data_IF_974393053683
#
_entry.id   IF_974393053683
#
_cell.length_a   1.000
_cell.length_b   1.000
_cell.length_c   1.000
_cell.angle_alpha   90.00
_cell.angle_beta   90.00
_cell.angle_gamma   90.00
#
_symmetry.space_group_name_H-M   'P 1'
#
loop_
_entity.id
_entity.type
_entity.pdbx_description
1 polymer ?
#
# COMPACT_ATOMS: atom_id res chain seq x y z
N UNK A 1 6.69 0.43 18.40
CA UNK A 1 6.94 1.38 17.13
C UNK A 1 5.94 1.48 16.20
N UNK A 2 5.87 0.20 15.82
CA UNK A 2 4.17 -0.24 14.44
C UNK A 2 3.63 1.07 14.96
N UNK A 3 2.48 0.19 15.71
CA UNK A 3 1.37 0.65 15.60
C UNK A 3 1.25 3.11 16.23
N UNK A 4 2.50 2.83 17.01
CA UNK A 4 2.81 4.50 16.76
C UNK A 4 2.31 5.25 14.94
N UNK A 5 3.33 4.39 14.41
CA UNK A 5 3.55 4.87 12.79
C UNK A 5 2.26 4.44 12.52
N UNK A 6 1.60 3.89 12.17
CA UNK A 6 -0.03 3.43 11.27
C UNK A 6 -0.67 4.64 12.37
N UNK A 7 -0.90 5.12 13.20
CA UNK A 7 -1.34 6.39 14.16
C UNK A 7 -1.04 7.52 13.61
N UNK A 8 -0.35 7.69 13.85
CA UNK A 8 1.09 9.23 12.64
C UNK A 8 0.10 9.59 11.27
N UNK A 9 0.69 8.17 10.17
CA UNK A 9 0.19 7.73 8.82
C UNK A 9 -1.41 8.79 8.77
N UNK A 10 -2.23 7.86 9.80
CA UNK A 10 -3.54 8.68 9.37
C UNK A 10 -3.79 9.64 9.79
N UNK A 11 -2.93 10.44 10.91
CA UNK A 11 -3.22 11.73 11.03
C UNK A 11 -2.83 12.65 10.28
N UNK A 12 -1.93 12.14 9.75
CA UNK A 12 -1.38 13.29 8.63
C UNK A 12 -2.01 13.00 6.79
N UNK A 13 -2.48 11.91 6.80
CA UNK A 13 -3.19 11.92 5.11
C UNK A 13 -4.69 11.77 5.62
N UNK A 14 -5.19 12.63 4.98
CA UNK A 14 -6.63 12.93 4.73
C UNK A 14 -7.83 11.75 4.22
N UNK A 15 -6.58 11.12 3.07
CA UNK A 15 -7.44 9.82 2.67
C UNK A 15 -7.35 8.43 3.89
N UNK A 16 -6.36 8.36 4.29
CA UNK A 16 -6.84 7.76 5.81
C UNK A 16 -7.52 7.98 6.58
N UNK A 17 -7.84 9.54 7.28
CA UNK A 17 -8.59 9.88 8.25
C UNK A 17 -10.44 9.78 7.87
N UNK A 18 -10.20 10.08 6.68
CA UNK A 18 -11.39 9.64 5.76
C UNK A 18 -12.40 8.14 6.17
N UNK A 19 -13.64 8.46 6.34
CA UNK A 19 -14.60 6.82 6.78
C UNK A 19 -15.47 6.83 5.42
N UNK A 20 -15.34 7.80 4.40
CA UNK A 20 -16.43 7.47 3.32
C UNK A 20 -15.78 6.00 2.64
N UNK A 21 -17.00 5.37 2.32
CA UNK A 21 -16.83 4.57 1.18
C UNK A 21 -17.01 4.77 -0.16
N UNK A 22 -17.59 6.01 -0.51
CA UNK A 22 -17.41 6.59 -1.39
C UNK A 22 -16.36 7.05 -2.66
N UNK A 23 -15.26 7.14 -1.48
CA UNK A 23 -13.57 7.76 -2.02
C UNK A 23 -12.88 6.48 -1.55
N UNK A 24 -13.54 5.51 -2.21
CA UNK A 24 -11.93 4.49 -2.02
C UNK A 24 -12.49 3.40 -2.74
N UNK A 25 -11.41 2.77 -3.27
CA UNK A 25 -11.89 1.69 -4.38
C UNK A 25 -11.30 0.28 -3.72
N UNK A 26 -11.69 -1.05 -3.80
CA UNK A 26 -11.18 -2.32 -3.40
C UNK A 26 -10.60 -3.19 -4.57
N UNK A 27 -9.40 -4.10 -4.91
CA UNK A 27 -9.76 -5.06 -6.24
C UNK A 27 -8.73 -6.28 -5.31
N UNK A 28 -9.50 -7.34 -5.68
CA UNK A 28 -8.72 -8.84 -4.81
C UNK A 28 -8.18 -9.60 -6.07
N UNK A 29 -7.19 -9.42 -5.36
CA UNK A 29 -6.12 -10.71 -6.39
C UNK A 29 -6.05 -11.96 -5.82
N UNK A 30 -7.39 -12.62 -5.86
CA UNK A 30 -7.84 -14.25 -5.32
C UNK A 30 -6.11 -15.23 -5.55
N UNK A 31 -5.97 -15.40 -6.86
CA UNK A 31 -4.16 -16.37 -6.84
C UNK A 31 -3.22 -15.86 -5.72
N UNK A 32 -3.07 -14.72 -5.80
CA UNK A 32 -1.86 -13.99 -4.81
C UNK A 32 -2.35 -13.79 -3.39
N UNK A 33 -3.53 -14.07 -3.11
CA UNK A 33 -3.97 -13.61 -1.59
C UNK A 33 -3.74 -12.36 -1.22
N UNK A 34 -4.00 -11.44 -2.34
CA UNK A 34 -3.75 -10.26 -1.74
C UNK A 34 -4.84 -9.18 -2.00
N UNK A 35 -5.17 -8.47 -0.95
CA UNK A 35 -6.29 -7.34 -1.54
C UNK A 35 -5.64 -5.97 -1.40
N UNK A 36 -6.04 -5.69 -2.91
CA UNK A 36 -5.36 -3.97 -2.93
C UNK A 36 -6.60 -2.83 -2.64
N UNK A 37 -6.40 -2.04 -1.44
CA UNK A 37 -7.43 -0.91 -1.40
C UNK A 37 -6.55 0.53 -1.63
N UNK A 38 -7.60 1.04 -2.67
CA UNK A 38 -7.05 2.61 -2.68
C UNK A 38 -7.87 3.68 -2.21
N UNK A 39 -7.46 4.59 -1.70
CA UNK A 39 -8.32 5.48 -1.11
C UNK A 39 -8.08 6.81 -1.69
N UNK A 40 -8.81 7.94 -2.21
CA UNK A 40 -8.99 9.32 -2.23
C UNK A 40 -9.28 10.03 -1.32
N UNK A 41 -9.02 11.68 -1.18
CA UNK A 41 -9.62 12.94 -0.54
C UNK A 41 -8.72 13.52 -0.65
N UNK A 42 -9.63 14.73 -1.44
CA UNK A 42 -9.09 16.18 -1.35
C UNK A 42 -7.37 16.11 -2.62
N UNK A 43 -6.69 16.54 -2.53
CA UNK A 43 -5.73 16.03 -3.25
C UNK A 43 -4.96 15.06 -3.09
N UNK A 44 -5.24 14.35 -1.56
CA UNK A 44 -4.32 13.06 -1.27
C UNK A 44 -5.11 12.05 -2.39
N UNK A 45 -3.70 11.07 -2.80
CA UNK A 45 -4.38 9.90 -3.20
C UNK A 45 -3.37 8.72 -2.48
N UNK A 46 -3.92 7.56 -2.31
CA UNK A 46 -3.01 6.57 -1.56
C UNK A 46 -3.63 5.04 -1.75
N UNK A 47 -2.84 3.96 -2.15
CA UNK A 47 -3.36 3.04 -2.09
C UNK A 47 -2.30 1.70 -1.40
N UNK A 48 -3.29 0.81 -0.52
CA UNK A 48 -1.61 -0.13 -0.08
C UNK A 48 -2.66 -1.84 -0.64
N UNK A 49 -1.61 -2.44 0.15
CA UNK A 49 -1.60 -4.30 -0.21
C UNK A 49 -2.15 -4.82 1.10
N UNK A 50 -2.83 -5.24 1.24
CA UNK A 50 -2.86 -6.64 2.31
C UNK A 50 -2.32 -7.62 2.08
N UNK A 51 -1.51 -8.34 2.24
CA UNK A 51 -0.75 -9.91 1.57
C UNK A 51 -1.65 -10.93 2.75
N UNK A 52 -1.87 -11.53 2.23
CA UNK A 52 -2.55 -12.98 3.57
C UNK A 52 -2.07 -14.17 2.89
N UNK A 53 -0.78 -14.09 1.30
CA UNK A 53 -0.20 -15.03 1.78
C UNK A 53 0.69 -15.99 2.93
N UNK A 54 0.96 -17.16 2.87
CA UNK A 54 1.82 -17.24 3.61
C UNK A 54 3.37 -17.50 2.88
N UNK A 55 3.72 -17.33 1.73
CA UNK A 55 4.88 -17.27 1.03
C UNK A 55 4.94 -15.54 0.22
N UNK A 56 6.18 -15.15 -0.35
CA UNK A 56 5.91 -14.27 -0.90
C UNK A 56 5.61 -14.17 -2.74
N UNK A 57 5.06 -13.17 -2.51
CA UNK A 57 4.00 -12.86 -4.27
C UNK A 57 4.43 -11.91 -5.03
N UNK A 58 4.09 -11.82 -6.28
CA UNK A 58 4.64 -11.18 -6.92
C UNK A 58 2.94 -10.33 -7.53
N UNK A 59 2.56 -9.27 -7.61
CA UNK A 59 1.51 -9.04 -7.35
C UNK A 59 1.58 -7.53 -9.31
N UNK A 60 0.30 -7.72 -10.04
CA UNK A 60 0.11 -6.38 -10.66
C UNK A 60 -0.66 -6.02 -9.96
N UNK A 61 -0.93 -5.03 -9.90
CA UNK A 61 -1.85 -3.75 -9.19
C UNK A 61 -2.15 -2.71 -10.17
N UNK A 62 -3.76 -2.66 -10.68
CA UNK A 62 -4.23 -1.39 -11.34
C UNK A 62 -3.90 -0.48 -10.55
N UNK A 63 -2.90 0.69 -10.32
CA UNK A 63 -3.60 2.19 -10.18
C UNK A 63 -3.49 3.17 -10.89
N UNK A 64 -4.01 4.14 -10.69
CA UNK A 64 -3.87 5.26 -10.97
C UNK A 64 -2.43 5.64 -11.99
N UNK A 65 -2.35 6.50 -13.12
CA UNK A 65 -0.89 7.06 -13.47
C UNK A 65 -0.39 7.76 -12.58
N UNK A 66 1.03 7.97 -12.46
CA UNK A 66 1.64 8.76 -11.72
C UNK A 66 2.58 8.20 -10.78
N UNK A 67 3.63 8.62 -10.19
CA UNK A 67 4.55 8.64 -9.32
C UNK A 67 3.88 8.26 -7.77
N UNK A 68 4.33 7.01 -7.27
CA UNK A 68 3.93 6.77 -6.15
C UNK A 68 5.43 6.45 -5.27
N UNK A 69 5.37 6.87 -3.94
CA UNK A 69 5.89 6.59 -2.95
C UNK A 69 5.48 5.71 -1.57
N UNK A 70 6.39 5.02 -1.40
CA UNK A 70 6.16 3.73 -0.24
C UNK A 70 6.43 4.89 1.10
N UNK A 71 5.59 4.72 2.21
CA UNK A 71 5.23 5.77 3.05
C UNK A 71 5.63 4.66 4.48
N UNK A 72 5.24 2.91 3.81
CA UNK A 72 5.11 2.04 5.03
C UNK A 72 5.35 0.35 4.20
N UNK A 73 6.03 -0.45 4.70
CA UNK A 73 6.60 -1.79 4.56
C UNK A 73 6.22 -2.53 5.55
N UNK A 74 5.50 -3.35 6.15
CA UNK A 74 5.41 -3.56 7.55
C UNK A 74 6.66 -4.92 7.75
N UNK A 75 7.05 -5.08 6.66
CA UNK A 75 7.75 -6.68 6.79
C UNK A 75 9.64 -5.56 7.05
N UNK A 76 9.41 -4.20 7.31
CA UNK A 76 10.84 -3.47 7.08
C UNK A 76 11.40 -4.11 8.70
N UNK A 77 12.71 -4.27 8.68
CA UNK A 77 13.64 -4.66 9.77
C UNK A 77 13.20 -3.70 11.28
N UNK A 78 13.06 -2.52 11.23
CA UNK A 78 12.40 -1.36 11.90
C UNK A 78 11.50 -1.93 12.59
N UNK A 79 10.50 -3.05 11.65
CA UNK A 79 9.60 -3.46 12.66
C UNK A 79 9.72 -5.26 12.87
N UNK A 80 10.89 -5.42 12.85
CA UNK A 80 11.05 -6.45 13.14
C UNK A 80 11.29 -7.57 12.09
N UNK A 81 10.77 -7.25 10.86
CA UNK A 81 10.28 -7.82 9.98
C UNK A 81 12.10 -8.41 9.63
N UNK A 82 12.10 -9.45 8.69
CA UNK A 82 13.40 -9.57 7.53
C UNK A 82 13.54 -8.34 6.28
N UNK A 83 13.15 -8.09 5.26
CA UNK A 83 13.77 -7.13 4.92
C UNK A 83 12.11 -6.49 3.79
N UNK A 84 12.51 -5.59 3.31
CA UNK A 84 11.65 -5.09 2.47
C UNK A 84 11.74 -5.38 1.00
N UNK A 85 10.97 -6.20 0.56
CA UNK A 85 10.84 -6.80 -0.69
C UNK A 85 9.96 -5.64 -1.96
N UNK A 86 9.16 -4.47 -1.57
CA UNK A 86 8.86 -3.66 -1.98
C UNK A 86 9.91 -2.41 -2.88
N UNK A 87 9.61 -1.92 -3.62
CA UNK A 87 10.55 -0.63 -4.30
C UNK A 87 10.17 0.51 -3.51
N UNK A 88 10.70 1.77 -2.79
CA UNK A 88 11.05 2.70 -2.37
C UNK A 88 9.98 3.82 -3.56
N UNK A 89 10.30 3.93 -4.52
CA UNK A 89 9.23 4.80 -5.48
C UNK A 89 8.78 3.59 -6.68
N UNK A 90 7.27 3.71 -6.76
CA UNK A 90 6.77 2.91 -8.61
C UNK A 90 6.27 3.98 -9.29
N UNK A 91 7.00 3.93 -10.77
CA UNK A 91 5.82 4.71 -11.37
C UNK A 91 4.65 3.96 -12.27
N UNK A 92 3.70 4.56 -12.10
CA UNK A 92 2.81 4.00 -12.90
C UNK A 92 1.75 4.66 -13.41
N UNK A 93 1.97 3.73 -15.73
CA UNK A 93 1.50 4.19 -16.48
C UNK A 93 -0.42 3.95 -15.94
N UNK A 94 -0.46 2.46 -16.05
CA UNK A 94 -1.56 2.05 -15.76
C UNK A 94 -1.85 0.65 -14.75
N UNK A 95 -0.35 -0.01 -13.97
CA UNK A 95 -0.66 -0.70 -13.33
C UNK A 95 0.86 -0.26 -12.80
N UNK A 96 1.12 -1.15 -11.65
CA UNK A 96 1.92 -1.34 -10.97
C UNK A 96 2.80 -2.88 -11.17
N UNK A 97 3.63 -3.36 -10.87
CA UNK A 97 4.20 -5.06 -10.43
C UNK A 97 5.07 -4.80 -8.66
N UNK A 98 4.42 -5.06 -8.31
CA UNK A 98 5.15 -5.22 -6.57
C UNK A 98 5.59 -6.92 -6.15
N UNK A 99 6.74 -7.16 -5.63
CA UNK A 99 6.99 -8.02 -4.85
C UNK A 99 6.21 -7.82 -3.44
N UNK A 100 5.65 -8.65 -2.77
CA UNK A 100 5.16 -8.50 -1.49
C UNK A 100 5.92 -9.60 -0.80
N UNK A 101 6.07 -9.64 0.58
CA UNK A 101 6.59 -10.17 1.76
C UNK A 101 4.88 -10.85 1.92
N UNK A 102 5.45 -12.58 2.59
CA UNK A 102 4.10 -12.97 3.11
C UNK A 102 3.39 -12.36 4.31
N UNK A 103 2.71 -12.11 4.53
CA UNK A 103 1.63 -11.46 5.77
C UNK A 103 2.17 -9.95 6.05
N UNK A 104 2.38 -9.13 4.93
CA UNK A 104 2.56 -7.90 4.77
C UNK A 104 1.73 -7.18 4.63
N UNK A 105 1.83 -5.57 4.92
CA UNK A 105 1.13 -4.53 4.40
C UNK A 105 2.26 -3.75 4.03
N UNK A 106 2.24 -3.28 2.62
CA UNK A 106 2.08 -1.69 1.95
C UNK A 106 1.93 -0.81 1.68
N UNK A 107 2.29 0.55 1.96
CA UNK A 107 1.43 1.69 1.74
C UNK A 107 2.05 2.37 0.54
N UNK A 108 1.48 3.24 -0.59
CA UNK A 108 1.80 4.10 -1.29
C UNK A 108 1.38 5.21 -1.01
N UNK A 109 1.61 6.27 -1.60
CA UNK A 109 0.93 8.17 -1.55
C UNK A 109 1.73 8.25 -2.84
N UNK A 110 0.92 8.72 -3.74
CA UNK A 110 0.43 9.24 -5.06
C UNK A 110 1.48 10.91 -4.75
N UNK A 111 2.98 11.27 -5.45
CA UNK A 111 3.04 12.34 -5.37
C UNK A 111 2.48 13.50 -6.63
N UNK A 112 2.34 14.97 -5.84
CA UNK A 112 1.30 15.92 -6.26
C UNK A 112 1.62 16.02 -7.42
#
# INVERSE_FOLDING_TARGET
AFYAELLRLRRENAALVSLSKDCMETHVLQKERTLLVRRWKDSQELFFTLCFSDAGVCCELQVPKGRWHKLLDSSAPVWLGSEEAAPLEVESTTSVVLHLNPKAVVLYQREA
#
